data_IF_417390679267
#
_entry.id   IF_417390679267
#
_cell.length_a   1.000
_cell.length_b   1.000
_cell.length_c   1.000
_cell.angle_alpha   90.00
_cell.angle_beta   90.00
_cell.angle_gamma   90.00
#
_symmetry.space_group_name_H-M   'P 1'
#
loop_
_entity.id
_entity.type
_entity.pdbx_description
1 polymer ?
#
# COMPACT_ATOMS: atom_id res chain seq x y z
N UNK A 1 5.73 -31.52 -28.15
CA UNK A 1 4.79 -31.17 -27.58
C UNK A 1 4.49 -32.35 -26.24
N UNK A 2 4.00 -31.75 -25.26
CA UNK A 2 3.59 -32.73 -23.97
C UNK A 2 2.29 -32.94 -23.98
N UNK A 3 1.93 -34.39 -23.85
CA UNK A 3 0.84 -34.81 -23.25
C UNK A 3 -0.72 -34.58 -23.33
N UNK A 4 -0.31 -33.94 -22.12
CA UNK A 4 -0.74 -32.55 -21.90
C UNK A 4 -1.38 -31.43 -22.02
N UNK A 5 -0.66 -30.81 -23.28
CA UNK A 5 -1.02 -29.93 -24.10
C UNK A 5 -1.58 -30.63 -25.44
N UNK A 6 -1.59 -31.94 -25.76
CA UNK A 6 -2.49 -32.80 -26.31
C UNK A 6 -4.05 -32.75 -25.87
N UNK A 7 -4.02 -33.23 -24.98
CA UNK A 7 -5.19 -33.74 -24.12
C UNK A 7 -6.38 -31.63 -24.05
N UNK A 8 -5.53 -30.74 -23.45
CA UNK A 8 -5.95 -29.25 -23.57
C UNK A 8 -6.47 -29.26 -24.93
N UNK A 9 -5.69 -29.56 -25.83
CA UNK A 9 -6.75 -29.28 -27.26
C UNK A 9 -7.49 -29.79 -27.83
N UNK A 10 -7.41 -31.35 -27.14
CA UNK A 10 -8.74 -32.02 -27.41
C UNK A 10 -10.17 -32.00 -26.48
N UNK A 11 -10.11 -31.64 -25.37
CA UNK A 11 -10.73 -31.18 -24.97
C UNK A 11 -11.62 -29.56 -25.46
N UNK A 12 -10.84 -28.92 -25.55
CA UNK A 12 -11.83 -27.83 -26.03
C UNK A 12 -11.67 -27.84 -27.46
N UNK A 13 -11.29 -28.36 -28.34
CA UNK A 13 -11.54 -28.88 -29.71
C UNK A 13 -13.22 -30.02 -29.81
N UNK A 14 -13.66 -30.13 -28.55
CA UNK A 14 -14.41 -31.35 -27.86
C UNK A 14 -15.81 -30.38 -27.47
N UNK A 15 -15.32 -29.21 -27.21
CA UNK A 15 -16.49 -27.74 -26.27
C UNK A 15 -16.77 -28.71 -24.98
N UNK A 16 -15.85 -29.57 -24.19
CA UNK A 16 -15.82 -30.56 -23.24
C UNK A 16 -15.45 -29.28 -21.77
N UNK A 17 -16.00 -27.96 -21.47
CA UNK A 17 -15.98 -27.27 -20.83
C UNK A 17 -15.58 -27.76 -19.39
N UNK A 18 -16.38 -28.73 -19.09
CA UNK A 18 -15.90 -29.17 -17.99
C UNK A 18 -14.80 -29.99 -17.64
N UNK A 19 -14.47 -30.81 -18.38
CA UNK A 19 -12.84 -31.98 -18.45
C UNK A 19 -12.09 -30.85 -18.72
N UNK A 20 -11.72 -29.80 -19.31
CA UNK A 20 -11.43 -28.87 -19.46
C UNK A 20 -11.03 -28.26 -18.08
N UNK A 21 -11.69 -27.58 -17.77
CA UNK A 21 -11.28 -27.17 -16.08
C UNK A 21 -10.81 -28.00 -15.56
N UNK A 22 -11.30 -28.94 -15.27
CA UNK A 22 -10.60 -30.21 -14.20
C UNK A 22 -9.70 -30.12 -14.28
N UNK A 23 -9.18 -30.67 -15.90
CA UNK A 23 -7.59 -30.67 -16.56
C UNK A 23 -7.05 -29.46 -16.09
N UNK A 24 -7.01 -28.69 -16.22
CA UNK A 24 -6.22 -27.59 -16.03
C UNK A 24 -6.24 -26.92 -14.25
N UNK A 25 -7.12 -27.44 -13.64
CA UNK A 25 -7.37 -27.21 -12.02
C UNK A 25 -5.85 -28.12 -11.51
N UNK A 26 -6.05 -28.90 -11.88
CA UNK A 26 -5.36 -30.71 -11.28
C UNK A 26 -4.00 -30.21 -11.77
N UNK A 27 -3.39 -29.24 -12.88
CA UNK A 27 -1.85 -29.34 -13.43
C UNK A 27 -1.21 -28.40 -12.09
N UNK A 28 -2.52 -27.65 -11.65
CA UNK A 28 -1.71 -26.52 -10.97
C UNK A 28 -0.85 -25.56 -11.52
N UNK A 29 -0.15 -24.58 -10.77
CA UNK A 29 1.32 -23.58 -11.04
C UNK A 29 2.39 -24.76 -11.84
N UNK A 30 3.38 -24.19 -12.77
CA UNK A 30 4.26 -24.55 -13.03
C UNK A 30 5.13 -24.28 -12.43
N UNK A 31 6.49 -25.02 -12.26
CA UNK A 31 7.56 -24.62 -11.36
C UNK A 31 8.26 -23.16 -11.91
N UNK A 32 7.94 -22.05 -10.80
CA UNK A 32 7.95 -20.54 -10.49
C UNK A 32 7.19 -20.01 -10.44
N UNK A 33 6.28 -20.97 -10.37
CA UNK A 33 4.57 -20.05 -9.77
C UNK A 33 3.86 -19.05 -10.66
N UNK A 34 3.88 -18.92 -12.24
CA UNK A 34 3.32 -18.38 -12.77
C UNK A 34 3.58 -19.12 -14.29
N UNK A 35 2.37 -18.63 -14.90
CA UNK A 35 2.48 -19.37 -16.68
C UNK A 35 3.36 -18.52 -17.39
N UNK A 36 4.67 -19.66 -17.16
CA UNK A 36 5.70 -18.55 -17.85
C UNK A 36 5.78 -18.82 -19.31
N UNK A 37 7.04 -18.15 -20.07
CA UNK A 37 7.26 -18.33 -21.38
C UNK A 37 7.55 -20.09 -21.83
N UNK A 38 7.57 -20.60 -21.30
CA UNK A 38 7.35 -22.33 -21.77
C UNK A 38 5.69 -22.71 -21.52
N UNK A 39 5.00 -21.96 -21.03
CA UNK A 39 3.40 -22.88 -20.90
C UNK A 39 2.39 -21.39 -22.11
N UNK A 40 3.44 -20.52 -22.15
CA UNK A 40 2.93 -19.30 -23.89
C UNK A 40 1.83 -19.73 -24.50
N UNK A 41 2.38 -21.41 -24.97
CA UNK A 41 1.57 -21.86 -26.57
C UNK A 41 0.32 -22.50 -25.65
N UNK A 42 0.14 -23.25 -24.75
CA UNK A 42 -1.66 -23.12 -24.05
C UNK A 42 -2.01 -22.31 -23.22
N UNK A 43 -2.06 -20.67 -22.95
CA UNK A 43 -2.44 -19.56 -22.28
C UNK A 43 -2.78 -19.27 -23.63
N UNK A 44 -1.59 -19.24 -24.76
CA UNK A 44 -2.24 -18.27 -26.43
C UNK A 44 -3.58 -19.63 -27.20
N UNK A 45 -3.10 -20.61 -26.84
CA UNK A 45 -4.17 -21.74 -27.31
C UNK A 45 -5.63 -21.22 -26.75
N UNK A 46 -5.75 -21.24 -25.53
CA UNK A 46 -6.90 -20.46 -24.72
C UNK A 46 -7.35 -19.19 -25.26
N UNK A 47 -6.34 -18.46 -25.15
CA UNK A 47 -7.00 -17.27 -25.73
C UNK A 47 -7.30 -17.09 -26.87
N UNK A 48 -6.85 -17.83 -27.94
CA UNK A 48 -7.33 -18.28 -29.36
C UNK A 48 -8.52 -18.73 -29.71
N UNK A 49 -9.59 -19.42 -28.29
CA UNK A 49 -10.65 -19.78 -28.71
C UNK A 49 -11.44 -18.94 -28.65
N UNK A 50 -12.93 -19.13 -29.15
CA UNK A 50 -14.48 -18.59 -28.78
C UNK A 50 -14.93 -18.00 -27.57
N UNK A 51 -15.18 -16.46 -27.52
CA UNK A 51 -16.03 -16.30 -26.40
C UNK A 51 -16.50 -17.36 -25.62
N UNK A 52 -17.69 -18.47 -26.15
CA UNK A 52 -18.64 -19.17 -25.97
C UNK A 52 -17.53 -20.36 -24.80
N UNK A 53 -17.05 -20.67 -25.26
CA UNK A 53 -16.31 -21.71 -24.50
C UNK A 53 -15.13 -20.99 -23.29
N UNK A 54 -14.49 -19.64 -23.95
CA UNK A 54 -13.99 -18.92 -22.50
C UNK A 54 -14.23 -18.51 -21.91
N UNK A 55 -15.89 -18.42 -22.24
CA UNK A 55 -17.09 -17.68 -20.81
C UNK A 55 -17.18 -18.79 -19.84
N UNK A 56 -17.71 -20.14 -20.91
CA UNK A 56 -17.99 -21.58 -19.99
C UNK A 56 -16.39 -22.15 -19.23
N UNK A 57 -15.72 -21.66 -19.55
CA UNK A 57 -14.17 -22.12 -19.09
C UNK A 57 -14.17 -21.36 -17.77
N UNK A 58 -14.26 -19.99 -17.88
CA UNK A 58 -14.07 -18.99 -16.65
C UNK A 58 -15.58 -19.70 -15.50
N UNK A 59 -16.59 -19.74 -15.96
CA UNK A 59 -17.64 -20.06 -15.39
C UNK A 59 -16.90 -21.74 -14.75
N UNK A 60 -16.73 -22.24 -14.97
CA UNK A 60 -16.39 -23.93 -14.17
C UNK A 60 -15.15 -24.19 -14.02
N UNK A 61 -14.05 -23.63 -13.74
CA UNK A 61 -12.88 -22.79 -12.93
C UNK A 61 -13.59 -22.60 -11.77
N UNK A 62 -14.91 -21.57 -11.51
CA UNK A 62 -15.55 -21.17 -9.98
C UNK A 62 -15.60 -22.88 -8.99
N UNK A 63 -15.97 -23.52 -9.68
CA UNK A 63 -16.17 -24.94 -9.04
C UNK A 63 -14.41 -25.51 -8.15
N UNK A 64 -13.37 -24.95 -8.89
CA UNK A 64 -11.77 -25.07 -8.68
C UNK A 64 -11.76 -24.04 -7.39
N UNK A 65 -12.37 -23.13 -7.26
CA UNK A 65 -11.81 -21.76 -6.94
C UNK A 65 -10.71 -22.16 -5.37
N UNK A 66 -11.02 -22.97 -4.58
CA UNK A 66 -10.39 -23.44 -3.08
C UNK A 66 -8.78 -23.93 -3.76
N UNK A 67 -8.37 -24.33 -5.11
CA UNK A 67 -8.03 -25.24 -5.30
C UNK A 67 -5.90 -24.60 -5.18
N UNK A 68 -6.04 -23.14 -4.84
CA UNK A 68 -5.32 -22.31 -4.54
C UNK A 68 -5.27 -20.82 -5.58
N UNK A 69 -4.09 -19.89 -5.81
CA UNK A 69 -4.05 -18.89 -6.34
C UNK A 69 -4.09 -19.33 -7.92
N UNK A 70 -3.74 -20.21 -8.86
CA UNK A 70 -3.44 -21.06 -9.94
C UNK A 70 -4.85 -20.70 -10.66
N UNK A 71 -5.77 -20.65 -9.88
CA UNK A 71 -7.41 -20.65 -10.55
C UNK A 71 -7.53 -19.47 -11.32
N UNK A 72 -7.41 -18.44 -10.01
CA UNK A 72 -7.53 -16.83 -10.22
C UNK A 72 -6.39 -16.88 -11.45
N UNK A 73 -5.48 -16.93 -11.79
CA UNK A 73 -4.46 -16.84 -13.18
C UNK A 73 -5.35 -17.22 -14.08
N UNK A 74 -5.75 -18.97 -13.86
CA UNK A 74 -6.02 -18.81 -15.22
C UNK A 74 -7.45 -18.40 -15.61
N UNK A 75 -8.19 -17.81 -14.78
CA UNK A 75 -9.14 -17.16 -14.57
C UNK A 75 -8.73 -15.80 -15.09
N UNK A 76 -8.32 -15.01 -14.43
CA UNK A 76 -7.51 -13.82 -15.62
C UNK A 76 -7.14 -14.10 -17.06
N UNK A 77 -6.56 -15.21 -17.51
CA UNK A 77 -6.18 -15.29 -18.53
C UNK A 77 -7.15 -15.64 -19.57
N UNK A 78 -8.16 -16.73 -19.20
CA UNK A 78 -9.06 -16.87 -20.12
C UNK A 78 -10.25 -15.67 -20.14
N UNK A 79 -10.35 -14.54 -19.22
CA UNK A 79 -11.58 -13.82 -19.20
C UNK A 79 -10.72 -12.86 -20.06
N UNK A 80 -9.41 -12.82 -20.28
CA UNK A 80 -8.68 -11.57 -20.95
C UNK A 80 -9.53 -11.02 -22.18
N UNK A 81 -9.85 -10.06 -22.60
CA UNK A 81 -10.62 -9.45 -23.39
C UNK A 81 -12.34 -9.24 -23.65
N UNK A 82 -12.93 -10.28 -22.85
CA UNK A 82 -14.54 -10.40 -22.12
C UNK A 82 -14.99 -9.66 -21.26
N UNK A 83 -16.22 -9.00 -21.42
CA UNK A 83 -16.36 -8.37 -20.70
C UNK A 83 -17.03 -8.74 -19.30
N UNK A 84 -16.86 -8.55 -18.05
CA UNK A 84 -17.49 -9.31 -16.31
C UNK A 84 -18.68 -9.26 -16.46
N UNK A 85 -19.42 -8.36 -17.54
CA UNK A 85 -21.42 -8.37 -17.91
C UNK A 85 -21.78 -9.81 -17.84
N UNK A 86 -20.74 -10.65 -18.98
CA UNK A 86 -21.27 -12.12 -19.14
C UNK A 86 -20.86 -13.00 -17.97
N UNK A 87 -19.99 -12.70 -17.06
CA UNK A 87 -19.52 -13.80 -16.06
C UNK A 87 -19.26 -13.06 -14.65
N UNK A 88 -20.52 -12.65 -14.15
CA UNK A 88 -20.64 -11.91 -12.95
C UNK A 88 -20.25 -12.56 -11.58
N UNK A 89 -20.45 -13.74 -11.64
CA UNK A 89 -19.96 -14.99 -10.80
C UNK A 89 -18.19 -14.72 -10.73
N UNK A 90 -17.68 -14.76 -11.80
CA UNK A 90 -16.41 -14.75 -11.98
C UNK A 90 -15.46 -13.50 -11.60
N UNK A 91 -16.49 -12.37 -12.44
CA UNK A 91 -16.18 -10.92 -11.95
C UNK A 91 -15.65 -11.00 -10.28
N UNK A 92 -16.73 -11.66 -9.73
CA UNK A 92 -17.02 -11.35 -8.24
C UNK A 92 -15.70 -12.25 -7.07
N UNK A 93 -15.74 -13.68 -7.74
CA UNK A 93 -14.46 -14.52 -7.30
C UNK A 93 -12.89 -13.97 -7.54
N UNK A 94 -12.81 -13.55 -8.79
CA UNK A 94 -11.49 -12.38 -8.99
C UNK A 94 -11.38 -10.92 -8.37
N UNK A 95 -12.32 -10.59 -7.95
CA UNK A 95 -12.41 -9.67 -7.01
C UNK A 95 -12.22 -9.77 -5.67
N UNK A 96 -12.63 -10.95 -4.97
CA UNK A 96 -12.60 -11.05 -3.61
C UNK A 96 -10.59 -11.16 -3.88
N UNK A 97 -10.17 -12.56 -5.14
CA UNK A 97 -9.01 -13.16 -4.79
C UNK A 97 -7.76 -11.39 -4.95
N UNK A 98 -8.24 -10.30 -5.54
CA UNK A 98 -7.02 -9.62 -5.90
C UNK A 98 -7.38 -8.43 -4.46
N UNK A 99 -8.26 -8.24 -3.54
CA UNK A 99 -8.66 -7.44 -2.05
C UNK A 99 -7.45 -7.77 -1.42
N UNK A 100 -7.64 -8.82 -1.67
CA UNK A 100 -6.53 -9.24 -0.11
C UNK A 100 -5.22 -9.39 -0.77
N UNK A 101 -4.70 -9.06 -1.77
CA UNK A 101 -3.10 -8.73 -2.82
C UNK A 101 -2.74 -7.59 -1.82
N UNK A 102 -1.34 -8.16 -1.56
CA UNK A 102 -0.50 -6.32 -1.38
C UNK A 102 -0.49 -5.94 -2.34
N UNK A 103 0.00 -6.39 -3.81
CA UNK A 103 0.50 -6.01 -4.90
C UNK A 103 -0.16 -6.79 -6.59
N UNK A 104 -0.94 -6.08 -7.25
CA UNK A 104 -0.92 -6.70 -8.81
C UNK A 104 -0.43 -6.74 -9.49
N UNK A 105 0.43 -7.98 -10.05
CA UNK A 105 1.15 -7.82 -11.31
C UNK A 105 1.00 -7.34 -12.62
N UNK A 106 -0.59 -8.45 -12.83
CA UNK A 106 -1.58 -8.35 -13.67
C UNK A 106 -2.19 -7.25 -13.86
N UNK A 107 -1.84 -5.51 -13.51
CA UNK A 107 -2.67 -4.33 -13.37
C UNK A 107 -4.07 -4.54 -14.28
N UNK A 108 -3.55 -4.60 -15.78
CA UNK A 108 -4.91 -5.10 -16.35
C UNK A 108 -6.29 -5.58 -15.78
N UNK A 109 -5.99 -6.41 -15.10
CA UNK A 109 -7.39 -7.34 -14.50
C UNK A 109 -7.59 -6.18 -13.21
N UNK A 110 -6.59 -5.40 -13.01
CA UNK A 110 -7.38 -4.40 -11.83
C UNK A 110 -8.22 -3.24 -12.58
N UNK A 111 -7.83 -2.54 -13.88
CA UNK A 111 -8.07 -1.99 -14.63
C UNK A 111 -9.89 -2.36 -14.76
N UNK A 112 -9.71 -3.97 -15.58
CA UNK A 112 -10.93 -4.45 -16.18
C UNK A 112 -12.16 -4.34 -14.79
N UNK A 113 -11.62 -4.44 -14.10
CA UNK A 113 -12.51 -5.05 -12.85
C UNK A 113 -12.96 -3.50 -12.47
N UNK A 114 -12.06 -2.73 -11.96
CA UNK A 114 -12.32 -1.54 -11.42
C UNK A 114 -13.64 -0.63 -12.43
N UNK A 115 -13.22 -1.11 -14.34
CA UNK A 115 -14.12 -0.31 -14.95
C UNK A 115 -15.51 -0.74 -14.99
N UNK A 116 -15.29 -2.34 -14.77
CA UNK A 116 -16.44 -3.23 -14.78
C UNK A 116 -17.79 -2.78 -13.73
N UNK A 117 -16.93 -2.21 -12.41
CA UNK A 117 -17.66 -1.90 -11.31
C UNK A 117 -18.68 -0.93 -11.28
N UNK A 118 -17.99 0.65 -11.69
CA UNK A 118 -18.26 1.46 -12.86
C UNK A 118 -19.00 1.90 -13.59
N UNK A 119 -18.80 1.18 -14.62
CA UNK A 119 -19.91 0.33 -15.83
C UNK A 119 -21.10 -0.06 -15.21
N UNK A 120 -21.14 -0.72 -14.27
CA UNK A 120 -22.64 -1.67 -13.63
C UNK A 120 -22.78 -0.41 -12.29
N UNK A 121 -22.94 0.70 -12.00
CA UNK A 121 -22.96 2.00 -11.48
C UNK A 121 -22.32 1.43 -10.02
N UNK A 122 -22.16 0.31 -9.55
CA UNK A 122 -21.27 -0.37 -8.42
C UNK A 122 -19.85 0.78 -8.28
N UNK A 123 -19.84 1.18 -6.72
CA UNK A 123 -18.44 2.03 -6.35
C UNK A 123 -17.36 0.52 -6.30
N UNK A 124 -16.39 1.59 -6.31
CA UNK A 124 -14.69 0.77 -5.73
C UNK A 124 -14.76 0.53 -4.14
N UNK A 125 -14.71 -0.97 -4.04
CA UNK A 125 -14.48 -1.06 -2.84
C UNK A 125 -12.66 -0.35 -2.07
N UNK A 126 -13.28 -0.28 -0.80
CA UNK A 126 -11.96 0.05 0.21
C UNK A 126 -10.60 -0.80 -0.61
N UNK A 127 -11.27 -1.73 -0.15
CA UNK A 127 -9.73 -2.95 -0.51
C UNK A 127 -9.22 -2.91 -1.91
N UNK A 128 -10.41 -2.98 -3.35
CA UNK A 128 -9.82 -2.82 -4.48
C UNK A 128 -9.08 -1.39 -4.74
N UNK A 129 -9.36 -0.49 -4.12
CA UNK A 129 -8.98 0.53 -3.86
C UNK A 129 -7.12 0.63 -3.13
N UNK A 130 -7.35 0.03 -2.17
CA UNK A 130 -5.97 -0.21 -1.43
C UNK A 130 -4.83 -0.87 -2.63
N UNK A 131 -5.55 -2.22 -3.16
CA UNK A 131 -4.38 -3.20 -4.28
C UNK A 131 -3.75 -2.48 -5.43
N UNK A 132 -5.06 -1.05 -5.74
CA UNK A 132 -4.67 -0.11 -7.10
C UNK A 132 -4.00 0.53 -6.84
N UNK A 133 -3.91 1.57 -5.43
CA UNK A 133 -3.09 2.26 -5.01
C UNK A 133 -1.30 1.77 -4.61
N UNK A 134 -1.28 0.26 -4.31
CA UNK A 134 -0.10 0.08 -4.09
C UNK A 134 0.69 -0.71 -5.47
N UNK A 135 0.09 -0.71 -6.06
CA UNK A 135 0.10 -1.70 -7.43
C UNK A 135 0.49 -0.10 -8.39
N UNK A 136 -0.28 0.94 -8.00
CA UNK A 136 0.07 2.62 -9.24
C UNK A 136 1.64 2.80 -8.90
N UNK A 137 2.39 2.71 -7.38
CA UNK A 137 3.79 2.92 -6.66
C UNK A 137 4.76 1.95 -6.95
N UNK A 138 4.16 0.64 -7.62
CA UNK A 138 5.27 -0.53 -8.19
C UNK A 138 6.44 0.13 -9.74
N UNK A 139 6.10 0.90 -10.61
CA UNK A 139 7.02 1.54 -11.03
C UNK A 139 5.80 1.40 -12.90
N UNK A 140 6.97 0.80 -13.98
CA UNK A 140 6.89 1.75 -15.14
C UNK A 140 6.01 0.42 -16.15
N UNK A 141 5.37 -0.35 -15.71
CA UNK A 141 4.70 -1.01 -16.06
C UNK A 141 3.01 -0.75 -15.69
N UNK A 142 3.14 0.50 -14.60
CA UNK A 142 1.48 0.46 -14.38
C UNK A 142 0.88 1.59 -15.66
N UNK A 143 0.01 1.24 -16.16
CA UNK A 143 -0.81 2.37 -16.94
C UNK A 143 -1.68 3.10 -16.39
N UNK A 144 -1.51 4.40 -17.52
CA UNK A 144 -2.19 5.70 -17.05
C UNK A 144 -3.27 5.50 -16.50
N UNK A 145 -4.41 4.93 -17.08
CA UNK A 145 -5.53 4.41 -16.35
C UNK A 145 -5.59 3.87 -14.95
N UNK A 146 -4.62 3.02 -14.12
CA UNK A 146 -4.52 2.23 -13.04
C UNK A 146 -3.90 3.58 -12.72
N UNK A 147 -2.84 4.33 -12.51
CA UNK A 147 -2.82 5.53 -12.24
C UNK A 147 -3.96 6.52 -12.04
N UNK A 148 -5.16 6.93 -13.12
CA UNK A 148 -6.10 7.46 -12.81
C UNK A 148 -6.99 6.81 -11.82
N UNK A 149 -6.94 5.64 -11.84
CA UNK A 149 -8.05 5.05 -11.07
C UNK A 149 -7.72 4.78 -9.42
N UNK A 150 -6.13 5.14 -9.14
CA UNK A 150 -5.60 5.50 -7.90
C UNK A 150 -5.82 7.08 -7.45
N UNK A 151 -5.62 7.95 -8.35
CA UNK A 151 -5.90 9.27 -7.82
C UNK A 151 -7.43 9.92 -7.57
N UNK A 152 -8.17 9.37 -8.35
CA UNK A 152 -9.45 9.66 -8.30
C UNK A 152 -10.78 8.05 -8.25
N UNK A 153 -9.98 7.63 -7.03
CA UNK A 153 -10.91 6.75 -6.74
C UNK A 153 -12.46 6.64 -5.99
N UNK A 154 -12.69 8.46 -5.44
CA UNK A 154 -13.78 8.72 -4.20
C UNK A 154 -13.58 8.35 -2.90
N UNK A 155 -12.55 7.24 -2.92
CA UNK A 155 -11.84 7.49 -1.15
C UNK A 155 -10.79 8.12 -0.41
N UNK A 156 -11.19 8.18 0.58
CA UNK A 156 -10.05 9.22 1.78
C UNK A 156 -8.69 8.47 1.18
N UNK A 157 -7.39 9.14 1.19
CA UNK A 157 -6.37 9.01 0.66
C UNK A 157 -5.45 8.03 2.03
N UNK A 158 -6.26 6.84 2.02
CA UNK A 158 -5.53 6.03 3.60
C UNK A 158 -6.53 5.05 2.69
N UNK A 159 -5.53 3.56 2.78
CA UNK A 159 -5.77 2.27 2.80
C UNK A 159 -6.45 1.34 4.25
N UNK A 160 -7.83 0.61 4.00
CA UNK A 160 -7.78 -0.29 5.09
C UNK A 160 -6.92 -1.21 5.56
N UNK A 161 -6.95 -1.98 6.72
CA UNK A 161 -6.08 -3.02 7.00
C UNK A 161 -5.28 -2.65 7.99
N UNK A 162 -4.55 -1.51 7.84
CA UNK A 162 -3.74 -1.06 9.59
C UNK A 162 -4.53 -0.68 10.45
N UNK A 163 -4.47 -1.09 11.58
CA UNK A 163 -5.21 -0.23 13.01
C UNK A 163 -5.61 0.87 13.09
N UNK A 164 -4.09 1.46 13.03
CA UNK A 164 -4.14 3.09 12.99
C UNK A 164 -5.12 3.96 11.94
N UNK A 165 -4.90 3.02 10.47
CA UNK A 165 -5.70 3.64 9.46
C UNK A 165 -7.09 3.24 9.07
N UNK A 166 -7.06 2.32 9.76
CA UNK A 166 -8.97 1.93 10.23
C UNK A 166 -9.25 2.79 11.43
N UNK A 167 -8.57 3.08 11.98
CA UNK A 167 -9.29 4.50 13.23
C UNK A 167 -9.53 5.67 12.45
N UNK A 168 -8.27 5.97 11.50
CA UNK A 168 -8.63 7.20 10.77
C UNK A 168 -9.67 7.43 9.91
N UNK A 169 -10.25 6.07 9.17
CA UNK A 169 -11.38 6.22 8.36
C UNK A 169 -12.71 5.67 9.49
N UNK A 170 -12.94 5.34 10.19
CA UNK A 170 -14.05 5.49 11.09
C UNK A 170 -14.22 6.36 11.56
N UNK A 171 -12.84 7.05 11.86
CA UNK A 171 -13.39 8.89 12.78
C UNK A 171 -13.43 9.80 11.73
N UNK A 172 -13.52 9.45 10.44
CA UNK A 172 -13.15 10.80 9.38
C UNK A 172 -14.42 11.45 9.20
N UNK A 173 -15.96 10.68 9.25
CA UNK A 173 -17.14 11.13 8.77
C UNK A 173 -17.71 11.33 10.04
N UNK A 174 -17.57 11.68 11.02
CA UNK A 174 -17.51 12.51 12.59
C UNK A 174 -16.65 13.45 12.40
N UNK A 175 -15.17 13.45 11.87
CA UNK A 175 -14.77 14.49 11.34
C UNK A 175 -14.66 15.90 10.86
N UNK A 176 -15.42 16.86 10.94
CA UNK A 176 -15.70 18.05 9.56
C UNK A 176 -15.03 18.00 8.49
N UNK A 177 -15.50 18.86 6.96
CA UNK A 177 -14.28 18.59 6.21
C UNK A 177 -13.14 18.95 5.94
N UNK A 178 -12.93 19.60 7.10
CA UNK A 178 -11.24 20.40 7.32
C UNK A 178 -10.32 18.92 7.62
N UNK A 179 -11.17 17.84 8.45
CA UNK A 179 -9.99 16.77 8.36
C UNK A 179 -9.62 15.75 7.11
N UNK A 180 -10.78 16.14 6.18
CA UNK A 180 -10.78 15.04 5.29
C UNK A 180 -9.23 16.39 4.55
N UNK A 181 -9.40 17.31 4.17
CA UNK A 181 -8.69 18.40 3.56
C UNK A 181 -7.02 18.48 4.04
N UNK A 182 -7.15 18.08 5.73
CA UNK A 182 -5.71 17.87 6.32
C UNK A 182 -5.30 16.03 5.85
N UNK A 183 -6.02 15.25 5.93
CA UNK A 183 -5.89 14.04 5.59
C UNK A 183 -5.06 14.47 4.25
N UNK A 184 -5.84 14.92 3.11
CA UNK A 184 -5.37 14.94 1.71
C UNK A 184 -4.41 15.80 1.62
N UNK A 185 -4.44 16.92 2.22
CA UNK A 185 -2.86 17.29 2.66
C UNK A 185 -1.62 16.43 3.18
N UNK A 186 -1.77 15.88 4.03
CA UNK A 186 -0.86 14.58 4.44
C UNK A 186 -0.64 13.49 3.78
N UNK A 187 -1.44 13.34 2.50
CA UNK A 187 -0.55 12.33 1.60
C UNK A 187 0.14 12.48 0.18
N UNK A 188 0.35 14.41 0.53
CA UNK A 188 1.32 14.96 -0.57
C UNK A 188 2.77 15.19 -0.04
N UNK A 189 2.89 14.55 1.44
CA UNK A 189 3.92 14.68 1.80
C UNK A 189 4.99 13.57 0.82
N UNK A 190 5.59 13.72 -0.23
CA UNK A 190 6.39 12.78 -0.40
C UNK A 190 7.59 13.08 -0.86
N UNK A 191 8.48 14.46 -0.68
CA UNK A 191 8.97 14.83 -0.69
C UNK A 191 10.45 14.37 0.60
N UNK A 192 11.07 14.59 1.06
CA UNK A 192 12.56 14.19 1.87
C UNK A 192 12.47 15.10 3.71
N UNK A 193 11.83 16.30 3.38
CA UNK A 193 11.56 17.16 4.17
C UNK A 193 10.43 18.15 3.90
N UNK A 194 9.41 18.68 4.77
CA UNK A 194 7.84 19.52 4.18
C UNK A 194 8.86 20.74 3.65
N UNK A 195 8.18 21.43 2.04
CA UNK A 195 8.96 22.20 1.87
C UNK A 195 7.94 23.80 2.56
N UNK A 196 8.33 24.58 2.45
CA UNK A 196 7.79 26.24 3.10
C UNK A 196 5.89 26.17 3.27
N UNK A 197 5.93 25.69 1.39
CA UNK A 197 4.49 26.18 0.96
C UNK A 197 3.89 24.98 1.81
N UNK A 198 4.17 23.78 1.87
CA UNK A 198 3.37 22.40 2.59
C UNK A 198 3.21 22.80 4.39
N UNK A 199 4.32 23.80 4.63
CA UNK A 199 3.96 23.93 6.19
C UNK A 199 3.16 24.97 6.49
N UNK A 200 3.02 26.16 5.28
CA UNK A 200 2.10 27.18 5.46
C UNK A 200 0.92 26.62 5.12
N UNK A 201 0.39 25.36 4.49
CA UNK A 201 -0.90 25.11 4.07
C UNK A 201 -1.34 23.92 5.47
N UNK A 202 -0.16 23.31 5.88
CA UNK A 202 -0.37 22.66 6.95
C UNK A 202 -0.96 23.22 8.77
N UNK A 203 -0.02 24.38 8.74
CA UNK A 203 -0.15 25.51 9.72
C UNK A 203 -1.76 26.25 9.73
N UNK A 204 -2.18 26.38 8.28
CA UNK A 204 -4.00 27.10 8.39
C UNK A 204 -4.84 25.94 8.34
N UNK A 205 -4.24 24.67 8.31
CA UNK A 205 -5.35 23.63 8.61
C UNK A 205 -5.32 23.46 9.77
N UNK A 206 -4.55 23.42 11.00
CA UNK A 206 -4.65 23.28 12.19
C UNK A 206 -5.00 24.54 13.18
N UNK A 207 -4.63 25.74 12.83
CA UNK A 207 -5.58 26.92 12.97
C UNK A 207 -6.71 26.61 13.13
N UNK A 208 -7.64 26.43 11.83
CA UNK A 208 -9.16 25.91 11.42
C UNK A 208 -9.65 24.87 12.52
N UNK A 209 -9.04 23.95 12.63
CA UNK A 209 -9.24 22.72 13.36
C UNK A 209 -8.79 22.77 15.05
N UNK A 210 -7.88 23.56 15.09
CA UNK A 210 -7.61 23.75 16.73
C UNK A 210 -6.60 22.84 16.86
N UNK A 211 -4.96 23.78 16.96
CA UNK A 211 -3.79 23.17 17.15
C UNK A 211 -3.81 21.91 18.05
N UNK A 212 -4.47 22.41 19.46
CA UNK A 212 -4.15 20.91 20.89
C UNK A 212 -5.38 20.16 19.72
N UNK A 213 -7.01 20.38 19.35
CA UNK A 213 -7.73 19.04 19.29
C UNK A 213 -6.92 18.26 17.68
N UNK A 214 -6.14 18.85 17.17
CA UNK A 214 -5.48 17.74 16.23
C UNK A 214 -4.43 17.15 16.65
N UNK A 215 -3.88 17.75 17.44
CA UNK A 215 -2.35 17.14 17.93
C UNK A 215 -2.78 15.45 19.13
N UNK A 216 -3.94 15.95 19.19
CA UNK A 216 -4.35 14.85 20.32
C UNK A 216 -4.91 13.66 19.48
N UNK A 217 -5.86 13.98 18.44
CA UNK A 217 -6.49 13.30 17.78
C UNK A 217 -5.75 12.28 16.63
N UNK A 218 -4.49 13.31 16.44
CA UNK A 218 -3.70 12.34 15.44
C UNK A 218 -2.36 12.16 16.22
N UNK A 219 -1.97 11.67 17.32
CA UNK A 219 -1.38 11.26 18.03
C UNK A 219 -2.53 9.98 18.45
N UNK A 220 -3.36 10.02 18.76
CA UNK A 220 -4.88 9.07 19.12
C UNK A 220 -4.93 7.85 17.61
N UNK A 221 -4.38 8.59 16.62
CA UNK A 221 -4.31 7.68 15.77
C UNK A 221 -2.79 7.02 15.46
N UNK A 222 -1.87 8.05 15.21
CA UNK A 222 -0.37 7.70 15.19
C UNK A 222 -0.14 6.30 16.47
N UNK A 223 -0.69 6.27 17.88
CA UNK A 223 -0.43 5.63 18.87
C UNK A 223 -0.65 4.19 18.52
N UNK A 224 -2.00 3.60 16.93
CA UNK A 224 -2.18 2.77 16.91
C UNK A 224 -0.80 1.95 15.29
N UNK A 225 -0.02 3.08 15.04
CA UNK A 225 0.78 2.38 14.15
C UNK A 225 1.62 1.54 14.48
N UNK A 226 2.02 0.29 13.38
CA UNK A 226 2.87 -0.54 13.34
C UNK A 226 2.03 -1.45 14.54
N UNK A 227 0.70 -1.57 15.14
CA UNK A 227 0.13 -2.72 15.51
C UNK A 227 0.13 -3.83 14.67
N UNK A 228 -0.15 -4.98 14.80
CA UNK A 228 -0.33 -6.35 13.96
C UNK A 228 -1.65 -5.74 13.04
N UNK A 229 -1.51 -6.70 11.79
CA UNK A 229 -2.81 -5.68 10.81
C UNK A 229 -3.81 -7.16 11.50
N UNK A 230 -5.56 -6.92 11.57
CA UNK A 230 -6.32 -7.37 11.71
C UNK A 230 -6.19 -8.89 10.96
N UNK A 231 -6.12 -8.65 9.38
CA UNK A 231 -6.31 -9.54 8.74
C UNK A 231 -4.59 -9.50 7.56
N UNK A 232 -4.41 -10.72 7.25
CA UNK A 232 -3.05 -10.42 6.65
C UNK A 232 -3.42 -10.86 5.34
N UNK A 233 -2.53 -9.88 4.39
CA UNK A 233 -2.42 -9.63 2.98
C UNK A 233 -1.23 -10.32 2.45
N UNK A 234 -1.65 -11.15 1.19
CA UNK A 234 -1.38 -12.02 0.29
C UNK A 234 0.25 -11.32 -0.02
N UNK A 235 1.16 -11.76 -0.61
CA UNK A 235 2.52 -10.95 -1.00
C UNK A 235 3.01 -10.19 -0.27
N UNK A 236 3.04 -9.94 1.19
CA UNK A 236 3.78 -9.15 1.73
C UNK A 236 3.66 -9.28 3.59
N UNK A 237 4.70 -9.13 4.43
CA UNK A 237 5.05 -8.97 5.78
C UNK A 237 3.85 -8.63 6.59
N UNK A 238 3.28 -9.94 7.42
CA UNK A 238 2.38 -9.31 8.27
C UNK A 238 2.37 -7.42 8.83
N UNK A 239 4.05 -7.92 9.66
CA UNK A 239 4.61 -6.47 10.40
C UNK A 239 4.66 -5.36 9.33
N UNK A 240 5.04 -5.85 7.26
CA UNK A 240 5.16 -4.47 6.82
C UNK A 240 4.13 -3.00 6.96
N UNK A 241 4.53 -2.15 7.09
CA UNK A 241 3.94 -0.84 6.69
C UNK A 241 3.22 -0.95 5.56
N UNK A 242 1.91 -0.58 5.44
CA UNK A 242 1.03 -0.36 4.09
C UNK A 242 2.08 0.76 3.26
N UNK A 243 2.26 0.60 2.22
CA UNK A 243 3.48 1.61 1.36
C UNK A 243 2.59 3.02 0.93
N UNK A 244 1.67 2.89 0.82
CA UNK A 244 0.89 3.83 0.33
C UNK A 244 0.17 4.76 2.03
N UNK A 245 -0.03 4.19 2.73
CA UNK A 245 -0.36 4.81 4.12
C UNK A 245 0.79 5.35 4.86
N UNK A 246 2.17 4.80 4.42
CA UNK A 246 3.04 5.15 5.06
C UNK A 246 3.68 6.32 4.17
N UNK A 247 2.95 7.48 3.56
CA UNK A 247 3.06 8.42 2.85
C UNK A 247 2.30 9.56 3.61
N UNK A 248 1.29 9.18 3.76
CA UNK A 248 0.27 10.19 4.49
C UNK A 248 0.53 9.95 6.12
N UNK A 249 0.78 8.68 6.24
CA UNK A 249 1.17 8.88 8.36
C UNK A 249 2.84 9.76 8.57
N UNK A 250 3.85 9.85 7.54
CA UNK A 250 4.99 10.42 7.64
C UNK A 250 3.88 11.97 7.60
N UNK A 251 3.02 12.35 6.72
CA UNK A 251 2.36 13.73 6.67
C UNK A 251 2.05 14.42 8.02
N UNK A 252 0.80 12.93 8.36
CA UNK A 252 0.46 13.36 9.94
C UNK A 252 1.66 13.33 11.18
N UNK A 253 2.28 13.07 10.90
CA UNK A 253 4.04 13.02 11.60
C UNK A 253 4.71 14.69 11.45
N UNK A 254 4.55 14.99 10.42
CA UNK A 254 5.43 16.25 10.01
C UNK A 254 3.96 17.52 10.63
N UNK A 255 2.66 17.11 10.53
CA UNK A 255 1.79 17.95 10.83
C UNK A 255 2.05 18.17 12.67
N UNK A 256 2.30 16.96 13.57
CA UNK A 256 2.79 17.21 14.72
C UNK A 256 3.80 18.03 15.47
N UNK A 257 4.52 18.40 14.41
CA UNK A 257 5.89 19.44 14.38
C UNK A 257 5.19 20.70 14.99
N UNK A 258 4.36 20.76 14.03
CA UNK A 258 3.58 22.68 14.27
C UNK A 258 2.49 22.95 14.95
N UNK A 259 2.06 21.82 15.43
CA UNK A 259 1.33 21.28 17.01
C UNK A 259 1.53 22.29 18.24
N UNK A 260 1.06 22.18 19.15
CA UNK A 260 1.57 22.92 20.26
C UNK A 260 2.33 21.75 20.94
N UNK A 261 3.80 22.61 21.23
CA UNK A 261 4.35 21.41 21.70
C UNK A 261 4.06 20.60 23.23
N UNK A 262 4.31 19.09 23.02
CA UNK A 262 3.43 18.40 24.16
C UNK A 262 4.81 17.80 24.60
N UNK A 263 4.62 17.15 25.98
CA UNK A 263 5.74 16.06 26.34
C UNK A 263 5.46 14.21 25.83
N UNK A 264 4.27 14.28 25.44
CA UNK A 264 3.42 13.12 25.36
C UNK A 264 3.60 12.63 23.55
N UNK A 265 3.78 13.23 23.13
CA UNK A 265 3.78 13.96 21.47
C UNK A 265 5.34 13.40 21.40
N UNK A 266 6.44 14.33 22.19
CA UNK A 266 7.36 13.53 21.84
C UNK A 266 7.98 12.74 22.10
N UNK A 267 7.57 11.76 23.15
CA UNK A 267 7.23 9.94 23.69
C UNK A 267 6.70 9.57 22.53
N UNK A 268 5.71 9.73 22.31
CA UNK A 268 5.07 8.98 21.08
C UNK A 268 5.88 9.18 19.89
N UNK A 269 6.96 9.63 19.23
CA UNK A 269 7.61 10.20 18.28
C UNK A 269 8.58 9.16 18.54
N UNK A 270 9.06 9.19 19.96
CA UNK A 270 10.22 8.20 19.93
C UNK A 270 9.82 6.59 19.93
N UNK A 271 8.69 6.56 20.66
CA UNK A 271 8.22 4.68 20.27
C UNK A 271 8.02 4.87 18.69
N UNK A 272 7.47 4.97 18.34
CA UNK A 272 7.22 5.54 16.65
C UNK A 272 8.67 4.86 15.70
N UNK A 273 9.59 5.99 16.60
CA UNK A 273 11.20 5.55 15.55
C UNK A 273 11.66 4.01 15.82
N UNK A 274 11.52 3.77 17.13
CA UNK A 274 11.52 2.01 17.25
C UNK A 274 10.58 1.31 16.76
N UNK A 275 9.23 1.81 17.19
CA UNK A 275 8.60 0.88 15.76
C UNK A 275 8.61 0.67 14.83
N UNK A 276 8.74 1.41 13.88
CA UNK A 276 9.14 1.39 12.69
C UNK A 276 10.40 1.23 12.21
N UNK A 277 11.43 0.87 13.19
CA UNK A 277 12.79 0.78 13.08
C UNK A 277 13.00 -1.13 13.65
N UNK A 278 12.15 -1.78 13.92
CA UNK A 278 12.25 -3.09 14.11
C UNK A 278 12.42 -4.20 13.31
N UNK A 279 13.56 -4.93 12.73
CA UNK A 279 13.86 -5.67 12.20
C UNK A 279 12.83 -6.74 11.86
N UNK A 280 12.94 -6.90 10.53
CA UNK A 280 12.02 -8.03 9.77
C UNK A 280 13.12 -8.98 8.89
N UNK A 281 13.07 -9.89 9.97
CA UNK A 281 14.34 -11.02 9.00
C UNK A 281 13.49 -11.05 7.68
N UNK A 282 14.84 -10.92 6.94
CA UNK A 282 15.28 -10.92 5.59
C UNK A 282 14.92 -9.53 4.79
N UNK A 283 13.50 -8.59 5.57
CA UNK A 283 13.53 -7.47 4.68
C UNK A 283 13.97 -6.28 5.16
N UNK A 284 14.88 -6.49 6.75
CA UNK A 284 15.48 -4.67 7.08
C UNK A 284 14.46 -4.63 8.17
N UNK A 285 14.67 -2.72 8.37
CA UNK A 285 13.51 -2.21 9.25
C UNK A 285 12.32 -2.02 8.63
N UNK A 286 11.32 -2.13 9.46
CA UNK A 286 9.64 -1.89 9.14
C UNK A 286 9.37 -0.91 8.02
N UNK A 287 9.90 0.24 8.21
CA UNK A 287 9.50 1.66 7.46
C UNK A 287 10.48 2.82 7.94
N UNK A 288 12.11 2.75 7.26
CA UNK A 288 12.37 4.04 7.44
C UNK A 288 11.95 5.14 7.04
N UNK A 289 11.16 5.24 6.05
CA UNK A 289 10.54 6.57 6.05
C UNK A 289 9.90 7.11 7.38
N UNK A 290 9.04 6.18 7.85
CA UNK A 290 8.24 6.60 8.84
C UNK A 290 9.08 7.46 9.91
N UNK A 291 10.09 6.46 10.46
CA UNK A 291 11.38 6.71 11.48
C UNK A 291 11.99 7.67 11.19
N UNK A 292 12.33 7.99 9.84
CA UNK A 292 12.93 9.32 9.72
C UNK A 292 12.29 11.04 9.76
N UNK A 293 10.77 10.02 9.26
CA UNK A 293 9.42 11.47 9.83
C UNK A 293 9.44 11.92 11.39
N UNK A 294 9.55 10.68 11.76
CA UNK A 294 9.25 10.73 13.79
C UNK A 294 10.89 11.66 13.62
N UNK A 295 11.91 10.99 13.74
CA UNK A 295 13.25 12.03 14.03
C UNK A 295 12.83 13.53 13.71
N UNK A 296 12.59 14.12 12.22
CA UNK A 296 12.13 14.87 11.57
C UNK A 296 11.44 15.88 12.73
N UNK A 297 10.19 15.44 13.18
CA UNK A 297 9.09 15.94 13.52
C UNK A 297 9.66 16.25 15.45
N UNK A 298 10.36 15.34 15.98
CA UNK A 298 11.12 15.73 17.33
C UNK A 298 12.25 16.62 17.04
N UNK A 299 13.28 16.64 15.88
CA UNK A 299 14.00 17.60 15.71
C UNK A 299 13.44 19.12 15.54
N UNK A 300 12.33 19.36 15.05
CA UNK A 300 11.28 20.19 14.90
C UNK A 300 10.66 20.86 16.10
N UNK A 301 10.14 20.18 16.70
CA UNK A 301 9.54 20.35 18.02
C UNK A 301 10.35 20.88 19.40
N UNK A 302 9.30 22.27 19.63
CA UNK A 302 10.52 23.07 20.75
C UNK A 302 10.29 22.14 22.24
N UNK A 303 10.76 22.33 23.46
CA UNK A 303 11.13 21.94 24.79
C UNK A 303 11.98 20.74 24.96
N UNK A 304 12.14 20.84 26.06
CA UNK A 304 13.37 19.36 26.64
C UNK A 304 12.79 18.15 26.21
N UNK A 305 11.62 17.54 26.45
CA UNK A 305 11.15 16.43 25.87
C UNK A 305 11.32 15.56 24.70
N UNK A 306 11.50 16.90 23.85
CA UNK A 306 11.93 16.64 22.20
C UNK A 306 13.01 16.14 22.28
N UNK A 307 14.48 17.12 22.85
CA UNK A 307 15.76 16.47 23.07
C UNK A 307 16.48 15.69 23.97
N UNK A 308 15.00 15.18 24.72
CA UNK A 308 14.85 13.93 25.72
C UNK A 308 15.34 13.15 24.78
N UNK A 309 13.95 13.13 23.84
CA UNK A 309 14.12 11.84 23.23
C UNK A 309 14.74 11.36 22.23
N UNK A 310 15.38 12.84 21.40
CA UNK A 310 16.48 12.63 20.46
C UNK A 310 17.73 11.85 20.82
N UNK A 311 18.10 12.27 22.29
CA UNK A 311 19.56 11.93 22.99
C UNK A 311 19.30 10.72 23.26
N UNK A 312 18.15 9.67 23.87
CA UNK A 312 17.61 8.39 24.23
C UNK A 312 18.04 7.51 23.27
N UNK A 313 16.81 8.00 21.46
CA UNK A 313 17.16 7.34 20.48
C UNK A 313 18.59 7.21 20.52
N UNK A 314 19.82 8.32 20.08
CA UNK A 314 20.81 8.11 19.73
C UNK A 314 21.68 7.21 20.18
N UNK A 315 21.27 6.94 21.82
CA UNK A 315 22.33 6.37 22.59
C UNK A 315 21.53 4.48 22.12
N UNK A 316 20.48 3.96 21.27
CA UNK A 316 20.23 2.95 21.87
C UNK A 316 20.36 2.40 20.09
N UNK A 317 19.80 3.45 19.04
CA UNK A 317 19.67 2.80 17.71
C UNK A 317 20.90 2.95 17.25
N UNK A 318 20.76 1.21 16.04
CA UNK A 318 22.12 1.02 15.37
C UNK A 318 21.41 1.75 14.33
N UNK A 319 20.30 1.64 13.53
CA UNK A 319 20.25 2.17 12.19
C UNK A 319 21.35 3.68 11.39
N UNK A 320 22.22 2.89 11.39
CA UNK A 320 23.28 4.09 10.44
C UNK A 320 22.66 5.72 9.90
N UNK A 321 21.36 5.32 8.76
CA UNK A 321 20.83 6.43 8.39
C UNK A 321 20.18 6.96 9.62
N UNK A 322 19.38 6.61 10.16
CA UNK A 322 18.82 7.23 11.48
C UNK A 322 19.37 8.31 12.36
N UNK A 323 20.75 7.51 12.65
CA UNK A 323 22.14 7.69 13.84
C UNK A 323 22.18 9.36 13.06
N UNK A 324 22.46 9.27 11.76
CA UNK A 324 22.97 10.60 11.28
C UNK A 324 22.19 11.57 11.31
N UNK A 325 20.71 11.61 11.25
CA UNK A 325 19.76 12.28 11.28
C UNK A 325 19.52 12.85 13.06
N UNK A 326 19.72 11.84 13.33
CA UNK A 326 20.03 12.01 15.19
C UNK A 326 21.05 13.20 15.67
N UNK A 327 21.95 12.40 15.27
CA UNK A 327 23.04 13.54 15.29
C UNK A 327 23.31 15.11 14.74
N UNK A 328 23.10 14.99 13.10
CA UNK A 328 22.35 16.41 13.06
C UNK A 328 21.27 17.28 13.65
N UNK A 329 20.12 16.54 14.15
CA UNK A 329 19.12 17.15 14.82
C UNK A 329 19.61 18.00 16.58
N UNK A 330 20.82 17.02 17.34
CA UNK A 330 20.85 17.55 18.32
C UNK A 330 22.16 18.67 18.07
N UNK A 331 23.24 18.14 16.98
CA UNK A 331 24.22 19.28 16.70
C UNK A 331 23.64 20.84 16.50
N UNK A 332 22.66 20.45 15.47
CA UNK A 332 21.62 22.05 16.02
C UNK A 332 21.07 22.10 16.78
N UNK A 333 20.57 21.71 17.54
CA UNK A 333 20.53 21.94 19.01
C UNK A 333 21.25 22.98 20.10
N UNK A 334 22.40 21.97 20.11
CA UNK A 334 23.08 22.61 20.66
C UNK A 334 24.39 23.77 19.87
N UNK A 335 24.02 24.12 18.94
CA UNK A 335 24.55 25.44 18.03
C UNK A 335 25.39 25.06 17.51
N UNK A 336 25.78 24.13 17.31
CA UNK A 336 26.86 23.25 16.71
C UNK A 336 26.42 23.00 15.46
N UNK A 337 26.52 24.62 14.20
CA UNK A 337 26.59 24.46 13.10
C UNK A 337 28.10 23.41 12.35
N UNK A 338 27.89 23.04 11.06
CA UNK A 338 29.29 22.27 10.64
C UNK A 338 29.54 23.55 9.70
N UNK A 339 29.98 24.09 10.35
CA UNK A 339 30.50 25.29 9.66
C UNK A 339 31.94 26.07 10.25
N UNK A 340 32.42 25.35 10.59
CA UNK A 340 34.19 25.96 11.03
C UNK A 340 35.46 24.83 10.62
N UNK A 341 35.57 24.33 9.06
CA UNK A 341 36.60 23.69 9.09
C UNK A 341 36.93 24.53 7.84
N UNK A 342 37.68 25.89 8.23
CA UNK A 342 38.31 26.73 7.23
C UNK A 342 40.13 26.14 7.18
N UNK A 343 41.02 25.58 6.48
CA UNK A 343 42.03 25.07 6.71
C UNK A 343 42.97 26.85 6.74
N UNK A 344 43.50 26.87 7.96
CA UNK A 344 44.44 27.55 7.80
C UNK A 344 45.68 27.36 6.91
N UNK A 345 45.90 28.81 6.55
CA UNK A 345 46.74 29.38 5.44
C UNK A 345 48.17 28.91 6.50
N UNK A 346 49.16 28.25 6.12
CA UNK A 346 50.59 28.81 5.96
C UNK A 346 51.29 27.66 5.21
#
# INVERSE_FOLDING_TARGET
MTEMSQEIRRLAGAGDVEALAGTLARRGLPPGGFWSLEERPATEFLLAQDDVLRIGLAGALLRYGDAGDHIATLMEIVTRGLPFTAMPEVAAFLLGHVEEEVTYAASGLLVRLADHLLETGRGLSPELVAVIRRTSMTGWWTGGRLRELAASSGHPPINPGEVWADRVLADLPGLGGRWGELLAHTATARAARPGAAWERRAGALLEEIGGEKARRKIADWIGLAGRPRPLPLRGGHPEDFDSYNAVTLRGLIWVLAFSPPHSDTARLLGELVETALREIPGSGPRSPLVAGAAVYALSRMDGEAALSQLARLRAHLTHKRTLKALDAALDARAGVSAGDASPHAR
#
